data_IF_874120697986
#
_entry.id   IF_874120697986
#
_cell.length_a   1.000
_cell.length_b   1.000
_cell.length_c   1.000
_cell.angle_alpha   90.00
_cell.angle_beta   90.00
_cell.angle_gamma   90.00
#
_symmetry.space_group_name_H-M   'P 1'
#
loop_
_entity.id
_entity.type
_entity.pdbx_description
1 polymer ?
#
# COMPACT_ATOMS: atom_id res chain seq x y z
N UNK A 1 0.24 -10.08 23.72
CA UNK A 1 0.23 -10.15 22.20
C UNK A 1 1.30 -10.31 21.29
N UNK A 2 2.60 -10.61 20.90
CA UNK A 2 3.75 -10.26 20.40
C UNK A 2 3.69 -10.32 18.78
N UNK A 3 4.07 -9.90 18.42
CA UNK A 3 4.50 -9.59 16.69
C UNK A 3 3.41 -9.36 15.80
N UNK A 4 2.14 -8.70 15.89
CA UNK A 4 1.46 -7.95 14.91
C UNK A 4 2.09 -7.09 14.19
N UNK A 5 2.12 -6.94 12.34
CA UNK A 5 2.72 -6.20 11.63
C UNK A 5 3.85 -6.70 10.91
N UNK A 6 3.69 -6.79 9.65
CA UNK A 6 4.95 -7.35 8.64
C UNK A 6 6.12 -7.07 9.18
N UNK A 7 6.71 -5.88 9.76
CA UNK A 7 7.93 -5.69 9.84
C UNK A 7 8.60 -6.21 10.66
N UNK A 8 7.65 -5.70 12.07
CA UNK A 8 8.06 -6.56 13.38
C UNK A 8 7.88 -8.31 13.56
N UNK A 9 7.64 -8.68 12.56
CA UNK A 9 7.00 -10.48 12.78
C UNK A 9 8.39 -10.82 11.87
N UNK A 10 8.93 -9.90 10.41
CA UNK A 10 9.87 -10.44 9.27
C UNK A 10 11.40 -9.69 9.44
N UNK A 11 11.17 -8.78 10.44
CA UNK A 11 12.55 -8.00 10.19
C UNK A 11 13.45 -8.20 9.70
N UNK A 12 14.10 -9.32 10.31
CA UNK A 12 15.18 -10.15 10.18
C UNK A 12 15.88 -10.44 8.33
N UNK A 13 14.54 -10.50 7.69
CA UNK A 13 14.33 -10.78 5.71
C UNK A 13 13.97 -9.52 5.69
N UNK A 14 14.17 -8.38 6.30
CA UNK A 14 13.44 -7.30 5.49
C UNK A 14 14.70 -5.86 5.76
N UNK A 15 15.18 -4.74 4.75
CA UNK A 15 15.86 -3.81 4.87
C UNK A 15 15.98 -2.98 6.08
N UNK A 16 15.84 -2.79 6.70
CA UNK A 16 15.47 -2.39 7.83
C UNK A 16 16.30 -2.17 9.45
N UNK A 17 16.74 -1.42 9.70
CA UNK A 17 18.16 -1.30 11.00
C UNK A 17 16.84 -1.19 12.47
N UNK A 18 17.67 -1.21 13.25
CA UNK A 18 17.43 -0.71 14.85
C UNK A 18 16.64 0.48 14.85
N UNK A 19 16.92 1.57 13.72
CA UNK A 19 16.27 2.77 13.81
C UNK A 19 15.39 2.91 12.83
N UNK A 20 14.98 1.91 12.35
CA UNK A 20 13.79 1.94 11.26
C UNK A 20 12.64 2.38 12.21
N UNK A 21 11.88 3.67 11.81
CA UNK A 21 10.48 3.62 12.45
C UNK A 21 9.66 2.66 11.57
N UNK A 22 8.84 2.09 12.76
CA UNK A 22 8.04 1.14 12.45
C UNK A 22 6.51 1.39 12.17
N UNK A 23 6.23 1.73 10.62
CA UNK A 23 4.62 2.53 10.37
C UNK A 23 3.85 1.28 10.08
N UNK A 24 2.96 0.40 11.28
CA UNK A 24 2.41 -0.42 10.92
C UNK A 24 0.58 -0.33 11.27
N UNK A 25 0.36 -0.63 10.84
CA UNK A 25 -1.62 -0.94 10.74
C UNK A 25 -2.02 -2.43 11.45
N UNK A 26 -0.89 -2.92 11.42
CA UNK A 26 -1.35 -4.56 12.07
C UNK A 26 -1.81 -5.32 10.85
N UNK A 27 -0.84 -5.37 9.61
CA UNK A 27 -1.03 -5.47 8.26
C UNK A 27 -0.61 -7.12 8.25
N UNK A 28 -0.85 -8.20 7.70
CA UNK A 28 0.19 -9.25 7.18
C UNK A 28 -1.08 -10.28 8.37
N UNK A 29 -0.26 -11.00 8.40
CA UNK A 29 -1.04 -12.76 9.35
C UNK A 29 -1.96 -13.13 9.02
N UNK A 30 -2.57 -12.39 8.09
CA UNK A 30 -4.16 -12.92 7.29
C UNK A 30 -3.96 -14.91 6.78
N UNK A 31 -5.34 -14.99 7.26
CA UNK A 31 -5.69 -16.37 7.07
C UNK A 31 -5.45 -16.78 5.97
N UNK A 32 -4.84 -18.49 5.49
CA UNK A 32 -4.80 -19.23 4.85
C UNK A 32 -5.80 -20.18 4.81
N UNK A 33 -7.20 -20.17 3.96
CA UNK A 33 -8.33 -20.79 4.25
C UNK A 33 -8.18 -22.34 2.64
N UNK A 34 -8.12 -23.26 3.78
CA UNK A 34 -8.57 -24.47 2.91
C UNK A 34 -9.70 -24.61 1.90
N UNK A 35 -10.14 -25.15 0.73
CA UNK A 35 -11.40 -24.73 0.12
C UNK A 35 -11.51 -25.72 -0.48
N UNK A 36 -11.89 -26.67 0.23
CA UNK A 36 -12.38 -28.37 0.00
C UNK A 36 -13.69 -28.51 -1.34
N UNK A 37 -14.41 -27.93 -0.82
CA UNK A 37 -15.79 -27.44 -2.07
C UNK A 37 -15.32 -26.87 -3.50
N UNK A 38 -14.46 -25.99 -3.70
CA UNK A 38 -13.99 -25.61 -4.55
C UNK A 38 -13.21 -26.96 -5.84
N UNK A 39 -11.74 -27.53 -4.70
CA UNK A 39 -11.90 -28.96 -5.55
C UNK A 39 -12.38 -29.97 -5.83
N UNK A 40 -13.66 -29.66 -4.60
CA UNK A 40 -14.52 -31.03 -5.52
C UNK A 40 -15.69 -31.03 -6.46
N UNK A 41 -15.99 -29.54 -6.49
CA UNK A 41 -16.54 -28.80 -8.01
C UNK A 41 -15.60 -28.75 -9.10
N UNK A 42 -14.15 -29.39 -9.21
CA UNK A 42 -13.76 -29.03 -10.45
C UNK A 42 -13.62 -30.83 -10.35
N UNK A 43 -13.88 -31.53 -9.57
CA UNK A 43 -13.17 -33.02 -9.59
C UNK A 43 -12.03 -33.42 -9.37
N UNK A 44 -11.28 -32.22 -8.43
CA UNK A 44 -9.61 -32.71 -8.46
C UNK A 44 -9.31 -33.44 -7.24
N UNK A 45 -8.12 -34.31 -7.21
CA UNK A 45 -7.39 -34.49 -6.37
C UNK A 45 -6.13 -33.89 -5.63
N UNK A 46 -6.50 -32.89 -5.01
CA UNK A 46 -5.18 -31.88 -4.58
C UNK A 46 -6.25 -30.90 -3.75
N UNK A 47 -5.25 -30.45 -3.04
CA UNK A 47 -5.45 -29.05 -1.84
C UNK A 47 -5.68 -28.01 -2.53
N UNK A 48 -6.49 -27.04 -2.55
CA UNK A 48 -6.48 -25.79 -2.57
C UNK A 48 -6.49 -25.07 -1.30
N UNK A 49 -5.55 -23.93 -0.94
CA UNK A 49 -5.74 -22.50 -0.06
C UNK A 49 -5.93 -21.32 -0.93
N UNK A 50 -6.95 -20.68 -0.24
CA UNK A 50 -6.55 -19.60 -0.56
C UNK A 50 -6.56 -18.64 0.42
N UNK A 51 -4.80 -17.69 0.38
CA UNK A 51 -4.59 -16.76 1.22
C UNK A 51 -5.31 -15.66 1.18
N UNK A 52 -6.01 -15.28 2.04
CA UNK A 52 -7.18 -14.24 2.05
C UNK A 52 -6.79 -12.65 2.64
N UNK A 53 -6.48 -11.97 1.81
CA UNK A 53 -5.11 -10.90 1.54
C UNK A 53 -6.43 -9.77 2.17
N UNK A 54 -7.85 -9.99 1.57
CA UNK A 54 -8.77 -9.00 2.29
C UNK A 54 -8.97 -8.31 3.31
N UNK A 55 -8.74 -9.11 4.67
CA UNK A 55 -8.03 -9.07 5.83
C UNK A 55 -7.36 -7.97 6.33
N UNK A 56 -6.90 -7.53 5.65
CA UNK A 56 -5.61 -6.55 5.39
C UNK A 56 -6.23 -5.30 5.48
N UNK A 57 -5.11 -4.49 6.48
CA UNK A 57 -5.94 -2.89 7.17
C UNK A 57 -6.59 -2.36 5.97
N UNK A 58 -6.75 -2.33 4.41
CA UNK A 58 -7.33 -1.35 3.36
C UNK A 58 -7.63 -2.27 2.30
N UNK A 59 -8.04 -3.76 3.10
CA UNK A 59 -8.30 -4.98 1.86
C UNK A 59 -8.21 -5.35 0.96
N UNK A 60 -6.41 -4.97 1.01
CA UNK A 60 -5.85 -5.83 0.30
C UNK A 60 -4.45 -6.03 0.59
N UNK A 61 -3.34 -6.74 -0.18
CA UNK A 61 -2.06 -7.30 -0.14
C UNK A 61 -1.04 -5.64 0.00
N UNK A 62 -1.62 -4.67 -0.35
CA UNK A 62 -0.62 -3.15 -0.70
C UNK A 62 -0.55 -2.85 0.23
N UNK A 63 -0.90 -3.23 1.50
CA UNK A 63 -0.33 -3.01 2.79
C UNK A 63 1.04 -3.23 3.26
N UNK A 64 1.31 -4.72 2.69
CA UNK A 64 2.18 -5.05 3.31
C UNK A 64 3.54 -5.05 2.70
N UNK A 65 3.74 -4.26 1.06
CA UNK A 65 4.54 -3.26 0.97
C UNK A 65 4.47 -1.68 1.36
N UNK A 66 3.64 -1.72 1.15
CA UNK A 66 3.02 -0.20 1.88
C UNK A 66 3.50 0.56 3.02
N UNK A 67 3.72 -0.51 4.53
CA UNK A 67 4.25 -0.13 5.77
C UNK A 67 5.63 -0.45 5.65
N UNK A 68 6.18 -1.05 4.56
CA UNK A 68 8.15 -1.09 4.51
C UNK A 68 8.45 0.33 3.85
N UNK A 69 7.48 0.48 2.12
CA UNK A 69 7.91 1.87 1.43
C UNK A 69 7.80 3.15 2.84
N UNK A 70 6.46 3.16 3.73
CA UNK A 70 6.44 4.35 4.50
C UNK A 70 7.79 4.29 5.94
N UNK A 71 7.53 3.45 5.74
CA UNK A 71 9.01 3.69 7.32
C UNK A 71 9.78 3.72 6.76
N UNK A 72 10.57 3.64 5.56
CA UNK A 72 12.06 3.86 4.77
C UNK A 72 11.75 4.89 4.56
N UNK A 73 10.11 5.54 4.33
CA UNK A 73 10.36 7.23 3.84
C UNK A 73 10.56 7.94 4.82
N UNK A 74 10.10 7.41 6.00
CA UNK A 74 9.85 8.50 7.04
C UNK A 74 11.23 8.39 7.88
N UNK A 75 11.79 7.47 7.91
CA UNK A 75 13.87 7.24 8.38
C UNK A 75 14.37 7.97 7.37
N UNK A 76 14.36 8.29 6.42
CA UNK A 76 15.11 9.42 5.01
C UNK A 76 14.63 10.32 5.24
N UNK A 77 13.70 11.18 6.02
CA UNK A 77 12.91 12.38 6.57
C UNK A 77 11.68 12.86 5.65
N UNK A 78 11.34 12.00 4.50
CA UNK A 78 9.89 12.51 3.73
C UNK A 78 9.04 13.11 4.69
N UNK A 79 8.40 13.65 3.62
CA UNK A 79 7.03 14.72 4.57
C UNK A 79 6.05 14.55 3.33
N UNK A 80 6.25 13.82 1.92
CA UNK A 80 5.34 13.87 0.86
C UNK A 80 5.53 12.41 0.36
N UNK A 81 4.32 11.48 0.37
CA UNK A 81 4.23 10.48 -0.49
C UNK A 81 3.25 11.03 -1.69
N UNK A 82 3.76 10.22 -2.70
CA UNK A 82 3.37 10.50 -3.94
C UNK A 82 2.99 9.35 -5.01
N UNK A 83 1.86 8.63 -5.29
CA UNK A 83 1.37 7.63 -6.22
C UNK A 83 0.83 8.14 -7.59
N UNK A 84 0.98 7.55 -8.26
CA UNK A 84 0.38 7.20 -9.61
C UNK A 84 -0.71 5.97 -9.56
N UNK A 85 -1.70 6.73 -8.50
CA UNK A 85 -2.77 4.87 -9.09
C UNK A 85 -4.14 5.40 -8.23
N UNK A 86 -4.95 4.77 -9.07
CA UNK A 86 -6.57 4.95 -8.43
C UNK A 86 -7.41 4.12 -7.73
N UNK A 87 -7.00 3.56 -7.34
CA UNK A 87 -7.11 1.95 -6.80
C UNK A 87 -6.41 1.29 -5.25
N UNK A 88 -6.42 0.63 -5.15
CA UNK A 88 -5.73 -0.08 -3.59
C UNK A 88 -4.34 0.21 -3.58
N UNK A 89 -3.60 0.53 -3.99
CA UNK A 89 -2.22 1.55 -4.29
C UNK A 89 -2.61 2.64 -3.37
N UNK A 90 -3.37 3.11 -3.94
CA UNK A 90 -3.66 4.50 -3.60
C UNK A 90 -4.32 5.12 -2.05
N UNK A 91 -5.21 3.68 -1.82
CA UNK A 91 -5.79 4.01 -0.54
C UNK A 91 -4.56 3.07 0.65
N UNK A 92 -4.23 2.66 0.51
CA UNK A 92 -3.04 1.95 1.25
C UNK A 92 -1.95 2.70 1.57
N UNK A 93 -1.94 4.20 0.56
CA UNK A 93 -0.33 4.99 0.74
C UNK A 93 -1.21 5.99 1.57
N UNK A 94 -2.58 6.14 1.33
CA UNK A 94 -2.98 7.27 2.06
C UNK A 94 -3.36 6.92 3.40
N UNK A 95 -3.54 5.87 3.38
CA UNK A 95 -3.43 5.24 5.16
C UNK A 95 -2.50 5.30 5.83
N UNK A 96 -1.48 4.76 5.28
CA UNK A 96 0.32 4.23 5.81
C UNK A 96 0.45 5.99 6.13
N UNK A 97 0.74 6.89 5.22
CA UNK A 97 0.70 8.62 5.29
C UNK A 97 0.32 9.06 6.55
N UNK A 98 -1.12 8.86 6.26
CA UNK A 98 -2.00 9.72 7.34
C UNK A 98 -1.65 8.59 8.99
N UNK A 99 -0.68 7.37 9.02
CA UNK A 99 -0.98 6.62 10.39
C UNK A 99 1.05 7.69 10.44
N UNK A 100 1.31 7.78 9.78
CA UNK A 100 2.96 8.21 9.77
C UNK A 100 2.97 10.33 9.82
N UNK A 101 2.10 10.99 9.28
CA UNK A 101 1.89 12.32 9.64
C UNK A 101 2.53 12.65 8.16
N UNK A 102 2.56 11.97 7.13
CA UNK A 102 3.03 12.33 6.17
C UNK A 102 1.58 13.07 5.01
N UNK A 103 2.07 13.98 4.00
CA UNK A 103 0.86 14.17 3.19
C UNK A 103 1.10 13.25 2.10
N UNK A 104 -0.32 12.80 1.73
CA UNK A 104 -0.17 11.90 0.08
C UNK A 104 -0.90 12.41 -0.84
N UNK A 105 -0.17 12.18 -1.65
CA UNK A 105 -0.62 13.27 -3.47
C UNK A 105 -0.55 11.93 -4.06
N UNK A 106 -2.24 11.99 -5.12
CA UNK A 106 -2.32 10.54 -5.42
C UNK A 106 -2.59 11.61 -7.37
N UNK A 107 -1.20 10.88 -7.95
CA UNK A 107 -1.42 11.63 -9.40
C UNK A 107 -2.77 10.80 -10.84
N UNK A 108 -3.31 11.42 -11.40
CA UNK A 108 -4.18 10.85 -11.82
C UNK A 108 -4.54 12.01 -13.25
N UNK A 109 -4.60 10.69 -14.49
CA UNK A 109 -4.47 11.69 -15.94
C UNK A 109 -5.85 12.39 -15.71
N UNK A 110 -6.10 13.17 -16.88
CA UNK A 110 -6.88 14.36 -16.67
C UNK A 110 -8.15 13.50 -17.15
N UNK A 111 -9.25 13.92 -16.90
CA UNK A 111 -10.53 12.85 -17.62
C UNK A 111 -10.92 11.48 -16.98
N UNK A 112 -9.75 10.94 -15.92
CA UNK A 112 -9.60 9.51 -16.00
C UNK A 112 -10.56 9.56 -13.73
N UNK A 113 -10.94 10.16 -13.86
CA UNK A 113 -10.98 9.84 -12.14
C UNK A 113 -12.63 8.81 -12.24
N UNK A 114 -11.98 7.89 -11.35
CA UNK A 114 -12.87 6.89 -10.74
C UNK A 114 -13.22 6.67 -9.43
N UNK A 115 -13.82 7.74 -9.20
CA UNK A 115 -14.20 8.61 -7.83
C UNK A 115 -14.55 7.24 -6.84
N UNK A 116 -15.30 6.54 -7.06
CA UNK A 116 -15.59 5.45 -6.22
C UNK A 116 -14.33 4.87 -6.21
N UNK A 117 -13.27 4.72 -6.91
CA UNK A 117 -12.05 3.43 -6.75
C UNK A 117 -11.07 4.41 -5.48
N UNK A 118 -11.52 5.82 -5.78
CA UNK A 118 -10.64 6.47 -4.83
C UNK A 118 -11.02 7.02 -3.73
N UNK A 119 -12.30 6.67 -3.14
CA UNK A 119 -12.86 6.87 -1.70
C UNK A 119 -12.06 6.82 -0.35
N UNK A 120 -11.40 5.64 -0.59
CA UNK A 120 -10.95 4.99 0.58
C UNK A 120 -9.50 6.21 0.82
N UNK A 121 -8.73 6.35 -0.26
CA UNK A 121 -7.92 7.74 -0.60
C UNK A 121 -8.11 8.69 -0.21
N UNK A 122 -9.41 9.55 -0.41
CA UNK A 122 -10.16 10.66 0.69
C UNK A 122 -10.43 10.41 1.59
N UNK A 123 -10.68 9.50 1.76
CA UNK A 123 -11.54 9.32 3.38
C UNK A 123 -9.88 9.33 4.53
N UNK A 124 -9.39 8.77 3.84
CA UNK A 124 -7.40 8.98 4.53
C UNK A 124 -7.05 10.12 4.03
N UNK A 125 -7.54 11.40 3.47
CA UNK A 125 -6.52 12.18 3.15
C UNK A 125 -5.70 12.60 1.80
N UNK A 126 -5.45 11.71 1.06
CA UNK A 126 -5.22 12.17 0.07
C UNK A 126 -5.49 12.89 -0.64
N UNK A 127 -4.57 14.14 -1.20
CA UNK A 127 -4.87 14.71 -1.88
C UNK A 127 -4.65 14.42 -3.54
N UNK A 128 -5.56 14.73 -4.70
CA UNK A 128 -5.52 14.56 -5.60
C UNK A 128 -4.73 15.64 -6.75
N UNK A 129 -3.87 15.18 -7.55
CA UNK A 129 -3.57 15.62 -8.56
C UNK A 129 -3.83 15.26 -10.03
N UNK A 130 -4.52 16.16 -10.94
CA UNK A 130 -4.80 15.74 -12.09
C UNK A 130 -3.69 16.65 -13.28
N UNK A 131 -2.79 15.47 -13.92
CA UNK A 131 -1.85 15.71 -14.93
C UNK A 131 -2.45 15.66 -16.25
N UNK A 132 -2.71 16.45 -17.40
CA UNK A 132 -2.02 16.87 -18.89
C UNK A 132 -1.28 15.37 -19.25
N UNK A 133 -1.66 14.24 -19.49
CA UNK A 133 -0.54 13.19 -19.64
C UNK A 133 -0.77 12.01 -19.37
N UNK A 134 -0.16 11.05 -19.95
CA UNK A 134 -0.53 9.70 -19.24
C UNK A 134 0.23 9.22 -18.15
N UNK A 135 -0.15 7.86 -17.76
CA UNK A 135 0.50 7.30 -16.33
C UNK A 135 2.59 7.78 -16.58
N UNK A 136 3.14 7.75 -17.49
CA UNK A 136 4.40 7.67 -17.64
C UNK A 136 4.91 9.11 -17.03
N UNK A 137 4.40 10.43 -17.71
CA UNK A 137 4.69 11.88 -17.56
C UNK A 137 4.21 11.80 -16.01
N UNK A 138 3.64 11.46 -15.22
CA UNK A 138 3.34 11.39 -14.16
C UNK A 138 4.09 11.04 -13.27
N UNK A 139 4.42 9.75 -13.32
CA UNK A 139 5.71 9.17 -13.08
C UNK A 139 7.27 9.75 -12.78
N UNK A 140 7.61 10.67 -14.18
CA UNK A 140 8.50 11.49 -14.55
C UNK A 140 8.87 12.61 -13.04
N UNK A 141 7.29 13.39 -13.30
CA UNK A 141 7.29 14.69 -12.42
C UNK A 141 7.29 14.27 -11.07
N UNK A 142 6.69 12.72 -10.12
CA UNK A 142 7.37 12.27 -9.18
C UNK A 142 8.81 11.83 -8.83
N UNK A 143 9.26 11.35 -9.97
CA UNK A 143 11.10 11.24 -10.06
C UNK A 143 11.38 12.88 -10.22
N UNK A 144 11.39 13.33 -11.15
CA UNK A 144 11.84 14.80 -11.04
C UNK A 144 11.55 15.32 -9.28
N UNK A 145 10.21 15.44 -8.84
CA UNK A 145 10.04 15.78 -7.63
C UNK A 145 11.18 15.56 -6.37
N UNK A 146 11.34 14.31 -6.45
CA UNK A 146 11.46 12.94 -5.58
C UNK A 146 13.43 13.41 -5.27
N UNK A 147 14.11 14.06 -6.51
CA UNK A 147 15.15 14.22 -6.84
C UNK A 147 16.24 16.15 -5.91
N UNK A 148 14.70 16.39 -5.70
CA UNK A 148 15.00 17.66 -5.30
C UNK A 148 14.89 18.31 -3.85
N UNK A 149 16.48 18.99 -3.00
CA UNK A 149 16.59 18.66 -2.14
C UNK A 149 15.74 19.79 -1.08
N UNK A 150 15.25 20.74 -2.00
CA UNK A 150 14.25 21.91 -1.55
C UNK A 150 13.06 21.65 -1.45
#
# INVERSE_FOLDING_TARGET
>A
MTGHGVIRRYRRFLPVSEDTPVISLNEGGTPLIEAPGIVSELGGDFRLFVKYEGLNPTASFKDRGMTLAVSKAVERGARILVCASTGNTSASAAAYAARAGLRCLVLIPEGKIAYGKMAQALIHGAQTLEIRGNFDDALEIVRELGERDD
#
